data_IF_439349559532
#
_entry.id   IF_439349559532
#
_cell.length_a   1.000
_cell.length_b   1.000
_cell.length_c   1.000
_cell.angle_alpha   90.00
_cell.angle_beta   90.00
_cell.angle_gamma   90.00
#
_symmetry.space_group_name_H-M   'P 1'
#
loop_
_entity.id
_entity.type
_entity.pdbx_description
1 polymer ?
#
# COMPACT_ATOMS: atom_id res chain seq x y z
N UNK A 1 22.33 15.97 -14.40
CA UNK A 1 21.86 14.73 -15.36
C UNK A 1 23.19 14.51 -15.93
N UNK A 2 23.68 13.13 -15.55
CA UNK A 2 24.96 12.36 -16.42
C UNK A 2 24.45 11.73 -17.47
N UNK A 3 25.31 11.54 -18.75
CA UNK A 3 24.54 11.11 -19.80
C UNK A 3 25.97 10.13 -20.05
N UNK A 4 25.32 8.42 -20.38
CA UNK A 4 25.99 7.48 -20.81
C UNK A 4 25.50 6.50 -21.99
N UNK A 5 26.04 6.11 -22.96
CA UNK A 5 25.47 4.85 -23.97
C UNK A 5 26.08 3.78 -23.39
N UNK A 6 24.93 2.90 -23.62
CA UNK A 6 25.08 1.52 -22.82
C UNK A 6 24.36 0.93 -24.01
N UNK A 7 24.75 -0.23 -24.30
CA UNK A 7 24.71 -1.63 -25.08
C UNK A 7 23.60 -2.28 -24.27
N UNK A 8 22.82 -3.63 -25.32
CA UNK A 8 22.22 -4.38 -24.36
C UNK A 8 23.57 -5.53 -24.08
N UNK A 9 23.17 -5.72 -22.25
CA UNK A 9 23.96 -6.62 -21.35
C UNK A 9 25.42 -5.79 -21.09
N UNK A 10 25.32 -4.66 -21.57
CA UNK A 10 25.99 -3.53 -20.17
C UNK A 10 24.94 -3.10 -19.13
N UNK A 11 25.80 -2.70 -18.07
CA UNK A 11 25.37 -2.58 -16.53
C UNK A 11 26.14 -1.19 -16.48
N UNK A 12 25.13 -0.08 -15.28
CA UNK A 12 25.93 0.99 -15.05
C UNK A 12 25.53 0.98 -13.64
N UNK A 13 26.48 1.30 -12.65
CA UNK A 13 26.81 1.42 -11.24
C UNK A 13 26.30 2.63 -11.19
N UNK A 14 25.83 2.73 -9.82
CA UNK A 14 25.48 4.36 -8.99
C UNK A 14 25.73 4.03 -7.54
N UNK A 15 26.54 4.62 -6.99
CA UNK A 15 27.02 3.93 -5.74
C UNK A 15 27.39 2.46 -5.74
N UNK A 16 27.27 1.99 -4.51
CA UNK A 16 28.21 0.47 -4.65
C UNK A 16 27.28 -0.78 -4.68
N UNK A 17 25.60 -0.35 -4.19
CA UNK A 17 24.39 -1.10 -3.61
C UNK A 17 23.50 -1.60 -5.17
N UNK A 18 23.14 0.04 -6.08
CA UNK A 18 22.64 0.11 -7.42
C UNK A 18 22.93 0.09 -8.72
N UNK A 19 22.63 -1.19 -9.32
CA UNK A 19 22.74 -1.46 -10.79
C UNK A 19 21.89 -1.31 -11.73
N UNK A 20 22.20 -0.89 -12.77
CA UNK A 20 20.85 -0.71 -14.15
C UNK A 20 21.64 -1.51 -15.34
N UNK A 21 21.26 -2.25 -15.67
CA UNK A 21 21.24 -3.02 -17.00
C UNK A 21 20.84 -3.06 -17.75
N UNK A 22 20.97 -2.72 -18.96
CA UNK A 22 20.28 -3.45 -20.25
C UNK A 22 19.62 -4.49 -20.65
N UNK A 23 18.81 -5.28 -20.33
CA UNK A 23 18.24 -6.42 -21.06
C UNK A 23 17.83 -6.24 -22.58
N UNK A 24 17.56 -5.42 -23.00
CA UNK A 24 17.18 -5.09 -24.36
C UNK A 24 16.46 -4.22 -24.95
N UNK A 25 16.31 -4.12 -25.87
CA UNK A 25 15.48 -2.96 -27.02
C UNK A 25 15.10 -3.85 -27.90
N UNK A 26 13.42 -3.55 -27.65
CA UNK A 26 12.50 -3.76 -28.75
C UNK A 26 11.84 -2.38 -29.19
N UNK A 27 12.20 -2.39 -30.60
CA UNK A 27 11.65 -0.54 -31.72
C UNK A 27 12.38 0.13 -30.78
N UNK A 28 11.27 0.83 -29.92
CA UNK A 28 11.07 2.58 -29.11
C UNK A 28 11.24 1.93 -27.70
N UNK A 29 10.83 0.33 -27.43
CA UNK A 29 11.01 0.58 -25.76
C UNK A 29 12.52 -0.16 -25.34
N UNK A 30 12.59 0.53 -24.41
CA UNK A 30 14.72 -0.27 -23.69
C UNK A 30 13.77 -1.41 -22.70
N UNK A 31 14.07 -2.43 -22.11
CA UNK A 31 13.87 -2.74 -21.37
C UNK A 31 15.61 -2.68 -20.39
N UNK A 32 14.50 -2.21 -19.08
CA UNK A 32 15.86 -1.89 -18.27
C UNK A 32 15.75 -2.58 -16.66
N UNK A 33 16.84 -3.47 -16.54
CA UNK A 33 16.57 -3.77 -15.15
C UNK A 33 17.49 -3.12 -14.80
N UNK A 34 16.57 -3.01 -12.90
CA UNK A 34 17.09 -2.48 -11.87
C UNK A 34 17.78 -2.85 -10.43
N UNK A 35 18.73 -3.41 -10.32
CA UNK A 35 19.22 -4.17 -8.93
C UNK A 35 19.47 -2.65 -8.20
N UNK A 36 18.44 -2.89 -6.77
CA UNK A 36 18.83 -2.21 -6.05
C UNK A 36 18.72 -2.61 -4.20
N UNK A 37 18.84 -2.22 -3.38
CA UNK A 37 19.23 -2.85 -2.19
C UNK A 37 17.59 -2.29 -1.53
N UNK A 38 17.03 -3.44 -0.64
CA UNK A 38 15.41 -3.06 -0.08
C UNK A 38 15.47 -1.49 0.95
N UNK A 39 16.46 -0.65 1.18
CA UNK A 39 16.23 0.64 1.42
C UNK A 39 15.85 1.21 0.85
N UNK A 40 16.46 1.26 -0.77
CA UNK A 40 15.88 1.77 -1.74
C UNK A 40 15.11 1.75 -3.29
N UNK A 41 13.54 2.48 -2.76
CA UNK A 41 12.40 2.43 -3.45
C UNK A 41 12.73 2.63 -4.50
N UNK A 42 12.62 2.02 -6.19
CA UNK A 42 12.50 1.96 -7.38
C UNK A 42 11.12 2.31 -7.97
N UNK A 43 10.74 3.38 -8.23
CA UNK A 43 9.63 3.12 -9.05
C UNK A 43 9.86 4.24 -10.53
N UNK A 44 8.55 3.41 -11.48
CA UNK A 44 8.38 4.98 -12.71
C UNK A 44 8.62 5.87 -12.30
N UNK A 45 8.81 7.37 -13.04
CA UNK A 45 8.81 8.23 -12.79
C UNK A 45 7.32 8.82 -12.71
N UNK A 46 6.08 8.78 -13.48
CA UNK A 46 5.02 8.89 -13.84
C UNK A 46 4.21 8.46 -12.23
N UNK A 47 4.85 7.24 -11.80
CA UNK A 47 3.95 7.07 -10.44
C UNK A 47 4.77 7.90 -9.36
N UNK A 48 6.01 7.76 -9.43
CA UNK A 48 6.74 8.70 -8.39
C UNK A 48 5.82 10.37 -8.15
N UNK A 49 5.74 10.87 -8.79
CA UNK A 49 5.11 11.93 -9.51
C UNK A 49 3.37 12.17 -8.99
N UNK A 50 3.17 11.29 -9.45
CA UNK A 50 1.73 11.28 -8.55
C UNK A 50 1.37 11.44 -7.31
N UNK A 51 2.54 9.94 -6.59
CA UNK A 51 2.49 9.91 -5.01
C UNK A 51 2.92 10.96 -4.22
N UNK A 52 4.08 11.93 -4.85
CA UNK A 52 4.15 12.82 -4.34
C UNK A 52 3.09 14.18 -4.66
N UNK A 53 3.20 14.44 -5.79
CA UNK A 53 1.46 15.38 -5.68
C UNK A 53 0.58 15.00 -4.83
N UNK A 54 0.47 13.86 -4.60
CA UNK A 54 -1.01 13.60 -3.92
C UNK A 54 -0.46 13.09 -2.10
N UNK A 55 1.00 13.81 -1.74
CA UNK A 55 1.60 13.48 -0.28
C UNK A 55 0.77 14.88 0.68
N UNK A 56 0.28 15.47 0.42
CA UNK A 56 -0.11 16.09 1.45
C UNK A 56 -1.22 15.44 2.48
N UNK A 57 -1.83 14.20 1.91
CA UNK A 57 -3.16 13.47 2.86
C UNK A 57 -3.15 12.28 1.66
N UNK A 58 -2.25 11.57 1.89
CA UNK A 58 -2.43 10.13 2.15
C UNK A 58 -1.57 9.46 3.18
N UNK A 59 -2.56 8.47 4.36
CA UNK A 59 -1.16 7.96 4.96
C UNK A 59 -0.94 6.64 4.40
N UNK A 60 0.51 6.97 4.14
CA UNK A 60 1.31 5.32 3.74
C UNK A 60 0.67 4.48 4.84
N UNK A 61 0.12 3.77 4.37
CA UNK A 61 -0.16 2.20 4.27
C UNK A 61 0.66 1.65 3.15
N UNK A 62 1.91 1.27 3.49
CA UNK A 62 2.63 0.19 2.90
C UNK A 62 2.52 -0.57 4.39
N UNK A 63 2.08 -1.88 4.39
CA UNK A 63 2.56 -2.70 5.48
C UNK A 63 3.78 -3.80 4.96
N UNK A 64 5.02 -3.55 4.73
CA UNK A 64 5.79 -4.45 4.25
C UNK A 64 6.90 -4.38 5.16
N UNK A 65 7.14 -3.93 6.97
CA UNK A 65 7.92 -4.92 7.41
C UNK A 65 7.47 -4.21 8.98
N UNK A 66 7.10 -5.54 9.81
CA UNK A 66 7.16 -5.43 11.29
C UNK A 66 6.04 -4.98 12.10
N UNK A 67 5.07 -5.78 12.09
CA UNK A 67 4.42 -6.31 12.96
C UNK A 67 2.65 -7.06 13.17
N UNK A 68 2.84 -8.15 13.20
CA UNK A 68 1.53 -8.69 12.95
C UNK A 68 0.58 -7.44 13.90
N UNK A 69 -0.70 -7.15 13.39
CA UNK A 69 -1.33 -6.40 14.42
C UNK A 69 -1.98 -7.28 14.52
N UNK A 70 -2.31 -8.60 15.81
CA UNK A 70 -3.04 -9.73 16.05
C UNK A 70 -4.05 -9.21 17.15
N UNK A 71 -3.85 -7.57 17.19
CA UNK A 71 -5.18 -6.88 18.46
C UNK A 71 -5.61 -5.51 17.88
N UNK A 72 -5.70 -5.27 16.29
CA UNK A 72 -6.46 -4.17 15.91
C UNK A 72 -8.09 -4.09 15.64
N UNK A 73 -8.58 -3.82 16.32
CA UNK A 73 -9.83 -4.11 16.75
C UNK A 73 -10.55 -3.47 15.00
N UNK A 74 -11.30 -4.50 14.30
CA UNK A 74 -11.73 -3.89 13.26
C UNK A 74 -12.70 -2.92 13.43
N UNK A 75 -12.88 -2.67 14.53
CA UNK A 75 -14.05 -1.38 14.06
C UNK A 75 -13.12 -0.29 13.89
N UNK A 76 -11.84 -0.07 14.85
CA UNK A 76 -11.21 0.97 14.78
C UNK A 76 -10.75 1.56 13.55
N UNK A 77 -10.37 0.22 12.52
CA UNK A 77 -10.68 0.30 10.84
C UNK A 77 -11.57 0.85 10.37
N UNK A 78 -12.60 0.62 10.68
CA UNK A 78 -14.49 1.20 10.20
C UNK A 78 -14.57 2.66 10.19
N UNK A 79 -14.21 2.61 11.82
CA UNK A 79 -13.71 4.22 12.38
C UNK A 79 -12.75 5.20 11.11
N UNK A 80 -11.90 4.52 11.26
CA UNK A 80 -10.60 5.13 11.07
C UNK A 80 -11.02 5.72 9.06
N UNK A 81 -11.33 4.68 8.31
CA UNK A 81 -11.91 4.53 7.24
C UNK A 81 -12.65 5.74 6.81
N UNK A 82 -13.74 5.55 7.54
CA UNK A 82 -15.30 5.93 7.81
C UNK A 82 -15.90 6.04 6.01
N UNK A 83 -15.62 4.78 5.51
CA UNK A 83 -16.71 4.90 4.13
C UNK A 83 -17.86 5.33 4.16
N UNK A 84 -18.80 5.08 5.23
CA UNK A 84 -20.05 5.26 4.75
C UNK A 84 -19.85 7.38 5.01
N UNK A 85 -19.07 7.82 5.40
CA UNK A 85 -19.32 8.99 5.99
C UNK A 85 -20.15 9.59 7.16
N UNK A 86 -20.35 7.98 7.76
CA UNK A 86 -20.86 8.73 9.13
C UNK A 86 -20.42 9.40 10.16
N UNK A 87 -21.95 10.15 10.63
CA UNK A 87 -20.96 11.15 12.06
C UNK A 87 -20.70 10.34 13.02
N UNK A 88 -20.10 11.18 14.01
CA UNK A 88 -18.96 10.55 15.18
C UNK A 88 -20.45 9.92 16.08
N UNK A 89 -21.37 10.40 16.69
CA UNK A 89 -22.31 10.21 16.76
C UNK A 89 -23.36 8.82 16.50
N UNK A 90 -22.83 8.47 15.31
CA UNK A 90 -23.18 7.31 14.81
C UNK A 90 -21.92 6.16 14.86
N UNK A 91 -20.59 6.17 14.57
CA UNK A 91 -19.89 5.11 15.14
C UNK A 91 -19.28 4.83 16.21
N UNK A 92 -20.59 5.02 17.30
CA UNK A 92 -20.17 4.31 18.52
C UNK A 92 -20.27 2.78 18.89
N UNK A 93 -19.30 2.44 19.51
CA UNK A 93 -18.59 1.20 19.25
C UNK A 93 -19.86 0.55 20.41
N UNK A 94 -20.40 -0.63 19.88
CA UNK A 94 -21.10 -1.71 20.95
C UNK A 94 -20.66 -1.94 21.75
N UNK A 95 -20.86 -2.35 23.26
CA UNK A 95 -20.38 -3.10 24.22
C UNK A 95 -19.33 -4.33 24.32
N UNK A 96 -19.94 -5.25 22.77
CA UNK A 96 -19.14 -6.59 22.60
C UNK A 96 -19.16 -7.13 21.13
N UNK A 97 -19.75 -6.38 20.35
CA UNK A 97 -19.39 -6.68 18.86
C UNK A 97 -20.01 -5.26 18.09
N UNK A 98 -19.26 -4.89 17.15
CA UNK A 98 -20.18 -3.99 16.11
C UNK A 98 -19.77 -2.61 16.96
N UNK A 99 -20.88 -1.55 16.21
CA UNK A 99 -21.85 -0.38 16.33
C UNK A 99 -23.12 -0.38 17.06
N UNK A 100 -23.58 0.54 17.88
CA UNK A 100 -24.76 0.72 18.39
C UNK A 100 -26.07 1.45 17.33
N UNK A 101 -25.46 1.87 16.81
CA UNK A 101 -26.16 2.08 15.16
C UNK A 101 -26.84 0.84 14.24
N UNK A 102 -27.95 0.56 14.04
CA UNK A 102 -27.85 -0.50 13.24
C UNK A 102 -27.40 -0.16 12.09
N UNK A 103 -27.76 0.65 11.33
CA UNK A 103 -27.44 0.74 9.89
C UNK A 103 -25.84 0.62 9.83
N UNK A 104 -25.15 1.41 10.57
CA UNK A 104 -23.95 1.33 11.00
C UNK A 104 -23.18 -0.24 11.35
N UNK A 105 -23.94 -0.71 11.77
CA UNK A 105 -23.77 -2.29 12.32
C UNK A 105 -23.70 -2.98 11.17
N UNK A 106 -24.53 -2.61 9.97
CA UNK A 106 -24.92 -3.46 8.97
C UNK A 106 -24.11 -3.65 7.58
N UNK A 107 -23.50 -1.94 7.87
CA UNK A 107 -22.58 -1.54 6.70
C UNK A 107 -20.82 -2.23 7.52
N UNK A 108 -20.91 -2.16 8.57
CA UNK A 108 -19.50 -2.78 9.38
C UNK A 108 -19.00 -4.33 9.11
N UNK A 109 -20.60 -4.74 9.10
CA UNK A 109 -20.39 -5.97 8.47
C UNK A 109 -19.89 -6.56 7.31
N UNK A 110 -20.13 -5.72 6.51
CA UNK A 110 -19.99 -5.28 5.21
C UNK A 110 -18.20 -5.40 4.81
N UNK A 111 -18.02 -4.34 5.39
CA UNK A 111 -16.66 -4.13 5.50
C UNK A 111 -15.81 -5.05 5.84
N UNK A 112 -16.19 -5.65 7.20
CA UNK A 112 -15.65 -6.80 8.14
C UNK A 112 -15.71 -7.88 7.09
N UNK A 113 -16.07 -8.30 5.97
CA UNK A 113 -16.41 -9.59 5.68
C UNK A 113 -15.55 -9.13 4.20
N UNK A 114 -15.42 -7.63 3.64
CA UNK A 114 -14.32 -7.21 2.39
C UNK A 114 -13.01 -7.22 3.22
N UNK A 115 -12.41 -6.88 4.18
CA UNK A 115 -11.30 -7.27 5.08
C UNK A 115 -11.09 -8.51 5.22
N UNK A 116 -11.67 -9.68 5.38
CA UNK A 116 -11.50 -10.75 6.09
C UNK A 116 -11.19 -11.57 4.37
N UNK A 117 -11.84 -10.97 3.17
CA UNK A 117 -11.45 -11.32 2.32
C UNK A 117 -9.87 -11.13 1.61
N UNK A 118 -9.49 -10.41 1.69
CA UNK A 118 -8.16 -9.65 1.16
C UNK A 118 -7.22 -9.51 2.50
N UNK A 119 -7.34 -10.71 3.78
CA UNK A 119 -6.39 -11.43 4.44
C UNK A 119 -6.51 -12.50 4.63
N UNK A 120 -7.10 -13.40 4.23
CA UNK A 120 -6.82 -14.57 3.65
C UNK A 120 -7.37 -15.61 5.17
N UNK A 121 -8.34 -15.03 5.41
CA UNK A 121 -9.25 -15.07 7.23
C UNK A 121 -8.26 -15.62 8.21
N UNK A 122 -7.56 -14.32 8.42
CA UNK A 122 -6.95 -14.58 9.82
C UNK A 122 -8.07 -13.52 10.81
N UNK A 123 -9.26 -13.46 10.62
CA UNK A 123 -10.14 -12.70 11.62
C UNK A 123 -10.88 -13.78 12.18
N UNK A 124 -10.91 -15.14 12.77
CA UNK A 124 -11.61 -15.47 13.18
C UNK A 124 -11.88 -15.20 14.82
N UNK A 125 -13.11 -14.66 15.07
CA UNK A 125 -13.11 -13.97 16.37
C UNK A 125 -13.15 -15.11 17.24
N UNK A 126 -12.84 -14.81 18.76
CA UNK A 126 -12.83 -15.22 20.28
C UNK A 126 -14.28 -14.99 20.80
#
# INVERSE_FOLDING_TARGET
>A
MLILTRRVGETIRINNDIAVTILGVKGMQTRVGVEAPADVSVHRQEIFERIRAQGDHLPSTAPNSEAAPAAVDPRDLFIAANPIGAGMAQLEKGLVSGFVDDRTHGDYLIFLAGLQAATGGAYVGS
#
